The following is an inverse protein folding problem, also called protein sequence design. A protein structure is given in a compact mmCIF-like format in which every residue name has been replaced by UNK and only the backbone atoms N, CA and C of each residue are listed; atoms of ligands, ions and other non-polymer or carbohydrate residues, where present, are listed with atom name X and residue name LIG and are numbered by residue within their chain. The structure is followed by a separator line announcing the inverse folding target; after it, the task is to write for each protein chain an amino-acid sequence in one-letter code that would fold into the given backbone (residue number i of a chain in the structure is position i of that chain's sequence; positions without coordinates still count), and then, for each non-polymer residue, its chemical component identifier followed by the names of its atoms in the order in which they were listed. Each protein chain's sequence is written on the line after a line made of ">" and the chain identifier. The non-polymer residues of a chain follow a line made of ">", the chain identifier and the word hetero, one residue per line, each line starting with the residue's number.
data_IF_495906730570
#
_entry.id   IF_495906730570
#
_cell.length_a   1.000
_cell.length_b   1.000
_cell.length_c   1.000
_cell.angle_alpha   90.00
_cell.angle_beta   90.00
_cell.angle_gamma   90.00
#
_symmetry.space_group_name_H-M   'P 1'
#
loop_
_entity.id
_entity.type
_entity.pdbx_description
1 polymer ?
#
# COMPACT_ATOMS: atom_id res chain seq x y z
N UNK A 1 0.71 -22.16 -9.18
CA UNK A 1 1.56 -21.12 -9.10
C UNK A 1 2.73 -21.11 -8.46
N UNK A 2 4.02 -21.59 -9.36
CA UNK A 2 5.31 -22.04 -9.01
C UNK A 2 5.63 -20.83 -8.35
N UNK A 3 6.17 -20.57 -7.17
CA UNK A 3 6.81 -19.26 -5.86
C UNK A 3 8.33 -19.60 -6.46
N UNK A 4 8.81 -18.37 -6.36
CA UNK A 4 10.20 -18.39 -7.18
C UNK A 4 11.09 -17.99 -5.50
N UNK A 5 11.62 -19.00 -4.78
CA UNK A 5 11.90 -18.63 -3.37
C UNK A 5 13.60 -18.34 -3.27
N UNK A 6 14.42 -18.38 -4.63
CA UNK A 6 15.50 -18.22 -4.70
C UNK A 6 15.49 -16.61 -5.46
N UNK A 7 16.76 -15.71 -4.30
CA UNK A 7 16.71 -14.97 -4.86
C UNK A 7 17.57 -13.94 -6.00
N UNK A 8 18.39 -15.52 -6.96
CA UNK A 8 18.66 -15.34 -8.10
C UNK A 8 17.79 -15.43 -9.24
N UNK A 9 16.42 -16.24 -8.90
CA UNK A 9 15.61 -16.28 -9.42
C UNK A 9 14.63 -15.15 -9.75
N UNK A 10 14.25 -14.61 -8.40
CA UNK A 10 13.62 -13.37 -8.41
C UNK A 10 14.87 -11.88 -9.07
N UNK A 11 16.00 -12.08 -9.31
CA UNK A 11 16.79 -11.05 -9.82
C UNK A 11 16.73 -11.37 -11.32
N UNK A 12 16.35 -12.47 -11.83
CA UNK A 12 16.22 -12.89 -13.10
C UNK A 12 14.55 -12.32 -13.40
N UNK A 13 13.73 -12.57 -12.65
CA UNK A 13 12.01 -12.07 -12.79
C UNK A 13 12.28 -10.36 -12.93
N UNK A 14 13.11 -9.68 -12.58
CA UNK A 14 12.98 -8.49 -12.12
C UNK A 14 13.90 -8.04 -13.54
N UNK A 15 14.79 -8.42 -13.83
CA UNK A 15 15.23 -8.16 -15.47
C UNK A 15 14.65 -8.22 -16.19
N UNK A 16 13.68 -9.27 -16.46
CA UNK A 16 12.51 -9.52 -17.45
C UNK A 16 11.57 -8.82 -18.03
N UNK A 17 11.12 -8.48 -16.65
CA UNK A 17 9.56 -7.75 -16.42
C UNK A 17 9.90 -6.14 -16.26
N UNK A 18 8.77 -5.64 -18.09
CA UNK A 18 8.52 -4.15 -17.85
C UNK A 18 8.68 -3.15 -16.68
N UNK A 19 8.13 -3.80 -15.78
CA UNK A 19 7.91 -2.97 -14.76
C UNK A 19 9.20 -3.48 -13.37
N UNK A 20 10.11 -2.37 -13.81
CA UNK A 20 11.26 -2.51 -12.76
C UNK A 20 11.03 -1.67 -11.36
N UNK A 21 11.13 -2.27 -10.32
CA UNK A 21 10.86 -1.12 -9.10
C UNK A 21 11.99 0.32 -9.71
N UNK A 22 11.76 1.49 -9.34
CA UNK A 22 12.56 2.64 -9.69
C UNK A 22 13.09 2.11 -8.54
N UNK A 23 14.42 2.70 -8.31
CA UNK A 23 15.27 2.36 -7.04
C UNK A 23 15.08 3.61 -6.48
N UNK A 24 14.33 4.98 -6.74
CA UNK A 24 14.29 6.14 -5.92
C UNK A 24 13.13 6.91 -6.67
N UNK A 25 11.98 6.34 -6.62
CA UNK A 25 10.67 6.75 -7.20
C UNK A 25 10.07 7.51 -5.50
N UNK A 26 9.97 8.94 -5.58
CA UNK A 26 10.13 9.45 -4.29
C UNK A 26 8.01 9.23 -4.01
N UNK A 27 7.58 9.07 -5.02
CA UNK A 27 5.88 8.70 -4.67
C UNK A 27 5.57 7.34 -4.28
N UNK A 28 6.57 6.29 -4.28
CA UNK A 28 6.61 4.68 -3.95
C UNK A 28 6.84 5.15 -1.92
N UNK A 29 5.49 4.85 -1.55
CA UNK A 29 4.83 4.27 -0.38
C UNK A 29 6.12 3.39 -0.11
N UNK A 30 6.67 3.76 1.37
CA UNK A 30 8.29 3.46 1.83
C UNK A 30 7.50 1.09 2.52
N UNK A 31 6.75 1.64 2.82
CA UNK A 31 6.16 0.39 3.13
C UNK A 31 4.53 0.13 2.91
N UNK A 32 4.07 -0.90 3.55
CA UNK A 32 2.44 -0.97 3.75
C UNK A 32 2.17 -0.49 5.18
N UNK A 33 2.84 -0.43 5.77
CA UNK A 33 2.75 0.65 7.37
C UNK A 33 3.15 1.91 6.62
N UNK A 34 3.81 2.28 6.21
CA UNK A 34 3.69 3.64 5.81
C UNK A 34 2.81 4.27 4.80
N UNK A 35 1.81 3.41 4.45
CA UNK A 35 0.75 3.54 3.54
C UNK A 35 -0.09 3.78 4.21
N UNK A 36 -0.50 2.56 5.44
CA UNK A 36 -1.68 2.93 6.26
C UNK A 36 -1.66 4.22 7.15
N UNK A 37 -0.49 4.84 7.89
CA UNK A 37 0.29 5.69 8.23
C UNK A 37 -0.30 7.02 8.05
N UNK A 38 0.28 7.03 6.47
CA UNK A 38 -0.27 8.34 5.37
C UNK A 38 -2.13 7.81 5.05
N UNK A 39 -2.66 7.12 5.39
CA UNK A 39 -4.12 7.35 4.94
C UNK A 39 -4.81 8.03 6.37
N UNK A 40 -4.22 7.44 7.46
CA UNK A 40 -4.48 8.32 8.79
C UNK A 40 -4.55 9.11 8.83
N UNK A 41 -3.16 9.86 8.27
CA UNK A 41 -2.71 11.57 8.33
C UNK A 41 -3.64 12.57 7.38
N UNK A 42 -4.18 11.37 6.12
CA UNK A 42 -4.92 12.11 5.26
C UNK A 42 -6.54 12.20 5.52
N UNK A 43 -7.12 11.16 6.78
CA UNK A 43 -7.95 10.79 6.84
C UNK A 43 -9.12 12.10 7.51
N UNK A 44 -7.86 13.25 8.31
CA UNK A 44 -7.94 14.06 8.60
C UNK A 44 -8.78 15.38 8.26
N UNK A 45 -8.16 15.34 6.43
CA UNK A 45 -8.78 15.90 5.02
C UNK A 45 -9.52 15.96 4.47
N UNK A 46 -9.83 14.39 4.36
CA UNK A 46 -11.13 13.95 3.57
C UNK A 46 -12.24 14.06 4.31
N UNK A 47 -13.57 15.10 3.39
CA UNK A 47 -14.75 15.38 3.83
C UNK A 47 -15.45 13.90 4.03
N UNK A 48 -16.12 13.49 4.81
CA UNK A 48 -16.93 12.11 5.71
C UNK A 48 -17.75 12.64 4.77
N UNK A 49 -18.70 13.56 4.39
CA UNK A 49 -20.07 13.72 3.57
C UNK A 49 -19.28 13.73 2.47
N UNK A 50 -18.41 13.48 1.58
CA UNK A 50 -18.43 13.06 -0.12
C UNK A 50 -18.91 11.94 -0.70
N UNK A 51 -19.74 12.03 -1.49
CA UNK A 51 -21.09 10.42 -1.59
C UNK A 51 -19.93 10.09 -2.59
N UNK A 52 -19.17 10.30 -3.13
CA UNK A 52 -18.21 9.62 -4.61
C UNK A 52 -17.58 9.25 -3.51
N UNK A 53 -16.77 9.28 -2.14
CA UNK A 53 -15.67 8.38 -1.97
C UNK A 53 -16.31 7.50 -0.63
N UNK A 54 -17.32 7.80 -0.23
CA UNK A 54 -18.22 6.75 0.74
C UNK A 54 -17.89 5.23 0.14
N UNK A 55 -17.76 5.09 -1.07
CA UNK A 55 -17.89 3.61 -1.49
C UNK A 55 -16.51 2.92 -1.70
N UNK A 56 -15.22 4.14 -1.61
CA UNK A 56 -13.89 3.93 -1.80
C UNK A 56 -13.29 3.86 -0.21
N UNK A 57 -13.72 4.12 0.49
CA UNK A 57 -13.99 4.29 2.21
C UNK A 57 -13.82 3.05 2.83
N UNK A 58 -12.83 2.27 3.38
CA UNK A 58 -12.84 1.19 4.38
C UNK A 58 -13.64 1.53 5.52
N UNK A 59 -14.51 0.42 6.40
CA UNK A 59 -15.69 0.70 7.10
C UNK A 59 -14.87 1.29 8.63
N UNK A 60 -15.54 1.93 9.53
CA UNK A 60 -15.05 2.40 10.44
C UNK A 60 -14.57 0.88 11.38
N UNK A 61 -14.92 -0.29 11.08
CA UNK A 61 -14.47 -1.58 11.88
C UNK A 61 -12.73 -2.00 10.91
N UNK A 62 -13.08 -1.87 9.83
CA UNK A 62 -11.52 -2.23 9.64
C UNK A 62 -10.27 -1.46 9.26
N UNK A 63 -10.84 -0.07 9.37
CA UNK A 63 -10.32 1.16 10.25
C UNK A 63 -9.09 0.76 11.60
N UNK A 64 -10.38 0.09 12.59
CA UNK A 64 -10.01 -0.53 13.83
C UNK A 64 -8.94 -1.20 13.91
N UNK A 65 -9.27 -2.52 13.04
CA UNK A 65 -7.96 -3.37 12.64
C UNK A 65 -6.82 -2.99 12.15
N UNK A 66 -6.52 -2.17 11.29
CA UNK A 66 -5.84 -1.35 10.73
C UNK A 66 -4.77 -0.43 11.29
N UNK A 67 -5.41 -0.20 12.58
CA UNK A 67 -4.72 1.18 13.61
C UNK A 67 -3.94 -0.42 14.59
N UNK A 68 -4.61 -1.56 14.36
CA UNK A 68 -3.91 -2.26 15.48
C UNK A 68 -2.45 -2.88 14.76
N UNK A 69 -2.86 -3.31 13.37
CA UNK A 69 -1.81 -3.69 12.92
C UNK A 69 -0.44 -2.61 12.78
N UNK A 70 -0.58 -1.20 13.35
CA UNK A 70 0.44 -0.02 13.14
C UNK A 70 0.76 -0.18 15.09
N UNK A 71 0.53 -0.86 15.45
CA UNK A 71 1.30 -1.04 17.12
C UNK A 71 1.85 -2.28 17.37
#
# INVERSE_FOLDING_TARGET
>A
MLKLHTLTQLAKLRAKTQLRPVIRQDTRWGSTFSMIKHYFDLLEFIDAIDDELEDLMPSPAQNKTAVCELC
#
